data_IF_926077575988
#
_entry.id   IF_926077575988
#
_cell.length_a   1.000
_cell.length_b   1.000
_cell.length_c   1.000
_cell.angle_alpha   90.00
_cell.angle_beta   90.00
_cell.angle_gamma   90.00
#
_symmetry.space_group_name_H-M   'P 1'
#
loop_
_entity.id
_entity.type
_entity.pdbx_description
1 polymer ?
#
# COMPACT_ATOMS: atom_id res chain seq x y z
N UNK A 1 -12.43 7.45 14.33
CA UNK A 1 -12.70 6.74 12.78
C UNK A 1 -11.86 5.61 13.06
N UNK A 2 -12.37 4.44 12.43
CA UNK A 2 -11.57 2.94 12.78
C UNK A 2 -10.46 2.95 12.10
N UNK A 3 -9.47 2.91 12.71
CA UNK A 3 -8.01 2.89 12.25
C UNK A 3 -8.41 1.69 11.14
N UNK A 4 -7.76 2.15 9.65
CA UNK A 4 -7.95 1.07 8.40
C UNK A 4 -6.52 0.58 8.98
N UNK A 5 -6.96 -1.15 9.25
CA UNK A 5 -5.61 -1.88 9.29
C UNK A 5 -4.72 -2.17 7.35
N UNK A 6 -3.63 -1.30 7.46
CA UNK A 6 -2.73 -1.57 6.36
C UNK A 6 -2.24 -2.42 6.65
N UNK A 7 -1.90 -3.35 5.76
CA UNK A 7 -1.05 -4.43 4.93
C UNK A 7 -0.31 -4.45 3.77
N UNK A 8 0.98 -4.63 4.26
CA UNK A 8 1.71 -4.89 3.12
C UNK A 8 1.73 -6.32 2.26
N UNK A 9 1.82 -5.81 1.08
CA UNK A 9 1.34 -7.37 -0.04
C UNK A 9 2.11 -7.25 -1.38
N UNK A 10 2.79 -8.52 -1.55
CA UNK A 10 3.24 -8.92 -3.25
C UNK A 10 1.97 -8.44 -4.06
N UNK A 11 2.85 -7.70 -5.07
CA UNK A 11 1.95 -8.07 -6.12
C UNK A 11 1.82 -9.11 -7.28
N UNK A 12 0.61 -9.61 -7.87
CA UNK A 12 1.12 -10.70 -9.03
C UNK A 12 1.52 -10.29 -10.41
N UNK A 13 0.98 -9.20 -10.65
CA UNK A 13 1.45 -8.09 -11.74
C UNK A 13 1.86 -6.84 -11.54
N UNK A 14 2.73 -6.84 -11.12
CA UNK A 14 3.36 -5.34 -10.42
C UNK A 14 2.81 -3.99 -11.63
N UNK A 15 3.64 -4.37 -13.26
CA UNK A 15 3.27 -3.23 -14.11
C UNK A 15 2.05 -3.35 -14.54
N UNK A 16 0.44 -3.99 -14.08
CA UNK A 16 -0.17 -3.37 -14.12
C UNK A 16 -1.15 -2.21 -12.91
N UNK A 17 -0.08 -2.14 -11.84
CA UNK A 17 0.07 -0.84 -10.66
C UNK A 17 0.52 0.27 -11.16
N UNK A 18 1.40 0.06 -12.28
CA UNK A 18 2.71 1.11 -12.57
C UNK A 18 1.54 2.14 -13.45
N UNK A 19 0.69 1.49 -14.01
CA UNK A 19 0.05 2.18 -14.78
C UNK A 19 -1.56 2.39 -14.05
N UNK A 20 -1.64 2.00 -13.54
CA UNK A 20 -3.12 2.11 -12.93
C UNK A 20 -3.69 3.73 -12.25
N UNK A 21 -4.95 4.16 -12.50
CA UNK A 21 -4.51 5.93 -12.43
C UNK A 21 -5.07 5.83 -10.49
N UNK A 22 -5.51 4.34 -9.77
CA UNK A 22 -5.99 4.49 -8.66
C UNK A 22 -4.59 4.01 -7.53
N UNK A 23 -3.52 3.44 -8.34
CA UNK A 23 -2.26 3.71 -7.37
C UNK A 23 -2.01 4.64 -7.03
N UNK A 24 -0.80 5.19 -6.45
CA UNK A 24 -0.20 6.32 -6.08
C UNK A 24 1.18 5.44 -5.10
N UNK A 25 2.17 6.21 -5.29
CA UNK A 25 3.38 5.78 -4.42
C UNK A 25 3.26 6.62 -3.22
N UNK A 26 4.03 5.96 -2.36
CA UNK A 26 3.45 5.60 -0.89
C UNK A 26 5.33 5.62 0.16
N UNK A 27 5.33 6.17 0.74
CA UNK A 27 6.58 6.19 2.02
C UNK A 27 5.58 4.98 2.93
N UNK A 28 6.38 4.12 3.08
CA UNK A 28 5.09 3.05 4.11
C UNK A 28 6.37 2.52 4.95
N UNK A 29 6.28 2.49 6.30
CA UNK A 29 6.95 2.12 7.65
C UNK A 29 6.57 0.55 7.87
N UNK A 30 7.35 -0.53 7.65
CA UNK A 30 7.10 -2.17 7.53
C UNK A 30 7.48 -2.03 9.30
N UNK A 31 6.56 -3.36 9.63
CA UNK A 31 6.88 -3.73 10.75
C UNK A 31 7.87 -3.42 11.79
N UNK A 32 9.46 -3.91 10.49
CA UNK A 32 10.98 -3.63 11.38
C UNK A 32 11.20 -2.18 11.29
N UNK A 33 10.39 -1.46 11.27
CA UNK A 33 10.97 0.29 11.59
C UNK A 33 11.22 0.43 9.68
N UNK A 34 11.47 -0.13 9.19
CA UNK A 34 12.18 0.15 7.64
C UNK A 34 10.83 0.97 6.70
N UNK A 35 11.20 1.99 6.57
CA UNK A 35 11.05 2.69 5.51
C UNK A 35 10.65 2.83 4.19
N UNK A 36 10.38 2.06 3.06
CA UNK A 36 10.26 1.92 1.93
C UNK A 36 9.07 2.35 0.82
N UNK A 37 9.55 3.08 -0.25
CA UNK A 37 9.19 3.58 -1.57
C UNK A 37 7.99 2.18 -2.02
N UNK A 38 6.70 2.31 -1.98
CA UNK A 38 5.95 1.08 -2.11
C UNK A 38 4.27 1.51 -3.03
N UNK A 39 3.90 0.76 -3.92
CA UNK A 39 2.70 1.15 -4.56
C UNK A 39 1.23 1.02 -3.42
N UNK A 40 0.31 2.27 -3.25
CA UNK A 40 -0.54 2.24 -2.75
C UNK A 40 -1.63 2.11 -3.49
N UNK A 41 -2.61 0.95 -2.99
CA UNK A 41 -3.82 0.28 -4.01
C UNK A 41 -5.23 1.22 -3.29
N UNK A 42 -5.67 1.96 -4.30
CA UNK A 42 -7.17 2.49 -2.90
C UNK A 42 -8.05 1.98 -3.63
N UNK A 43 -7.97 0.65 -4.77
CA UNK A 43 -9.09 -0.07 -5.36
C UNK A 43 -9.34 -0.85 -3.94
N UNK A 44 -10.89 -1.03 -3.84
CA UNK A 44 -11.60 -1.64 -2.74
C UNK A 44 -11.74 -3.42 -3.40
N UNK A 45 -11.73 -3.24 -4.37
CA UNK A 45 -12.27 -4.28 -5.36
C UNK A 45 -11.19 -4.90 -6.39
N UNK A 46 -9.72 -4.31 -6.24
CA UNK A 46 -8.65 -4.93 -6.70
C UNK A 46 -8.24 -6.46 -6.36
N UNK A 47 -7.57 -7.27 -6.90
CA UNK A 47 -7.35 -9.08 -7.02
C UNK A 47 -6.17 -8.99 -7.39
N UNK A 48 -5.56 -7.98 -7.79
CA UNK A 48 -4.01 -7.95 -8.19
C UNK A 48 -2.96 -8.24 -7.32
N UNK A 49 -3.49 -8.70 -5.72
CA UNK A 49 -2.68 -8.85 -4.14
C UNK A 49 -2.41 -10.32 -3.84
N UNK A 50 -1.61 -10.51 -3.81
CA UNK A 50 -1.19 -11.92 -3.08
C UNK A 50 -1.65 -11.72 -1.54
N UNK A 51 -2.84 -11.95 -1.10
CA UNK A 51 -3.53 -12.36 0.09
C UNK A 51 -2.50 -12.74 1.08
N UNK A 52 -1.71 -13.80 0.59
CA UNK A 52 -1.10 -15.16 1.67
C UNK A 52 0.24 -14.64 2.09
N UNK A 53 0.76 -13.09 1.51
CA UNK A 53 2.00 -12.46 1.51
C UNK A 53 1.80 -10.96 2.64
N UNK A 54 0.85 -10.98 3.16
CA UNK A 54 0.07 -10.39 4.03
C UNK A 54 0.87 -9.65 5.22
N UNK A 55 1.38 -8.53 5.09
CA UNK A 55 2.41 -7.79 6.76
C UNK A 55 1.52 -7.02 7.13
N UNK A 56 1.49 -7.00 8.52
CA UNK A 56 1.05 -5.30 8.65
C UNK A 56 2.33 -4.55 8.48
N UNK A 57 1.26 -2.71 8.05
CA UNK A 57 2.34 -1.57 8.31
C UNK A 57 1.65 -0.90 9.26
N UNK A 58 3.11 -0.21 9.78
CA UNK A 58 3.24 0.41 10.44
C UNK A 58 2.33 2.12 10.50
N UNK A 59 2.76 2.29 9.71
CA UNK A 59 2.60 3.70 8.80
C UNK A 59 2.56 4.17 6.90
N UNK A 60 1.79 4.91 6.52
CA UNK A 60 1.45 5.40 5.22
C UNK A 60 1.51 6.75 4.90
N UNK A 61 2.38 7.15 4.03
CA UNK A 61 2.55 8.53 3.67
C UNK A 61 2.19 8.51 2.16
N UNK A 62 1.40 9.32 1.62
CA UNK A 62 1.11 8.82 0.24
C UNK A 62 1.54 9.93 -0.37
N UNK A 63 2.37 9.90 -1.31
CA UNK A 63 3.03 11.26 -2.24
C UNK A 63 2.21 12.22 -2.79
N UNK A 64 2.01 13.28 -2.37
CA UNK A 64 0.84 14.52 -2.74
C UNK A 64 -0.51 14.25 -1.65
N UNK A 65 -0.40 13.29 -0.99
CA UNK A 65 -1.45 13.63 0.15
C UNK A 65 -1.31 13.85 1.55
N UNK A 66 -1.95 14.92 2.48
CA UNK A 66 -1.25 14.58 3.10
C UNK A 66 -1.74 13.91 4.32
N UNK A 67 -0.56 13.46 5.10
CA UNK A 67 -1.24 12.41 6.35
C UNK A 67 -2.56 12.47 6.91
N UNK A 68 -3.08 11.18 6.61
CA UNK A 68 -4.45 10.78 7.15
C UNK A 68 -4.11 10.08 8.60
N UNK A 69 -4.05 10.95 9.60
CA UNK A 69 -4.42 10.78 11.09
C UNK A 69 -5.31 9.92 11.06
#
# INVERSE_FOLDING_TARGET
>A
MRKRELKVVRLIEPDLCDECRFAARAQVETKDGKIQTMVYCRRLDCDNWDTKSAEPARRLEVDGEQPID
#
